data_IF_230516203965
#
_entry.id   IF_230516203965
#
_cell.length_a   1.000
_cell.length_b   1.000
_cell.length_c   1.000
_cell.angle_alpha   90.00
_cell.angle_beta   90.00
_cell.angle_gamma   90.00
#
_symmetry.space_group_name_H-M   'P 1'
#
loop_
_entity.id
_entity.type
_entity.pdbx_description
1 polymer ?
#
# COMPACT_ATOMS: atom_id res chain seq x y z
N UNK A 1 -7.09 -17.63 -13.00
CA UNK A 1 -7.35 -16.33 -12.81
C UNK A 1 -6.08 -15.90 -12.68
N UNK A 2 -4.76 -15.06 -12.63
CA UNK A 2 -4.10 -14.85 -13.09
C UNK A 2 -3.79 -13.55 -12.20
N UNK A 3 -3.93 -13.14 -10.66
CA UNK A 3 -4.09 -12.29 -9.57
C UNK A 3 -2.91 -11.44 -9.90
N UNK A 4 -3.21 -10.41 -10.19
CA UNK A 4 -2.76 -8.96 -10.71
C UNK A 4 -2.00 -8.62 -9.74
N UNK A 5 -0.39 -8.49 -9.89
CA UNK A 5 0.52 -7.79 -8.71
C UNK A 5 1.24 -6.98 -9.28
N UNK A 6 1.45 -6.11 -8.22
CA UNK A 6 2.20 -5.39 -8.07
C UNK A 6 3.33 -4.40 -7.43
N UNK A 7 4.38 -3.99 -7.87
CA UNK A 7 5.35 -3.56 -7.01
C UNK A 7 5.21 -2.10 -5.88
N UNK A 8 5.44 -2.32 -5.04
CA UNK A 8 4.95 -1.12 -3.37
C UNK A 8 6.29 -0.57 -3.29
N UNK A 9 6.60 0.57 -2.88
CA UNK A 9 7.92 1.01 -2.33
C UNK A 9 7.65 0.95 -0.64
N UNK A 10 8.24 0.65 0.37
CA UNK A 10 8.29 1.50 1.51
C UNK A 10 9.48 2.30 1.88
N UNK A 11 9.35 3.31 2.36
CA UNK A 11 10.17 4.42 2.57
C UNK A 11 9.90 5.60 3.00
N UNK A 12 10.75 5.88 4.27
CA UNK A 12 9.95 7.56 4.43
C UNK A 12 8.72 7.22 5.65
N UNK A 13 8.46 6.45 6.04
CA UNK A 13 7.12 5.95 6.88
C UNK A 13 6.15 6.15 5.39
N UNK A 14 6.45 6.05 4.13
CA UNK A 14 5.15 6.10 3.11
C UNK A 14 5.56 5.20 2.31
N UNK A 15 4.01 4.64 2.15
CA UNK A 15 3.67 3.44 0.52
C UNK A 15 4.07 4.39 -0.36
N UNK A 16 5.04 4.19 -1.55
CA UNK A 16 4.77 4.80 -2.79
C UNK A 16 4.45 3.85 -3.72
N UNK A 17 3.58 4.43 -4.70
CA UNK A 17 3.60 3.63 -5.85
C UNK A 17 3.63 4.56 -7.26
N UNK A 18 4.15 3.81 -8.34
CA UNK A 18 3.86 4.38 -9.57
C UNK A 18 2.75 5.00 -10.07
N UNK A 19 2.65 6.28 -10.64
CA UNK A 19 1.66 6.54 -11.54
C UNK A 19 0.66 5.36 -12.04
N UNK A 20 1.58 4.55 -13.20
CA UNK A 20 1.02 3.40 -13.75
C UNK A 20 0.45 2.38 -12.84
N UNK A 21 0.63 2.13 -12.03
CA UNK A 21 0.30 0.95 -10.82
C UNK A 21 -1.28 1.79 -10.04
N UNK A 22 -0.83 2.62 -10.09
CA UNK A 22 -2.10 3.52 -9.84
C UNK A 22 -3.52 3.88 -10.41
N UNK A 23 -2.89 4.11 -11.88
CA UNK A 23 -4.17 4.11 -12.84
C UNK A 23 -4.76 2.51 -12.76
N UNK A 24 -3.70 1.72 -12.94
CA UNK A 24 -4.28 0.27 -13.59
C UNK A 24 -4.97 -0.43 -12.04
N UNK A 25 -4.61 -0.23 -10.90
CA UNK A 25 -5.08 -0.96 -9.50
C UNK A 25 -6.13 -0.06 -8.82
N UNK A 26 -5.81 1.44 -8.83
CA UNK A 26 -6.60 1.94 -7.94
C UNK A 26 -7.05 3.44 -8.60
N UNK A 27 -7.26 3.52 -9.82
CA UNK A 27 -7.94 4.45 -10.59
C UNK A 27 -9.50 4.92 -9.93
N UNK A 28 -9.35 6.39 -9.55
CA UNK A 28 -10.77 6.83 -9.02
C UNK A 28 -10.72 6.23 -7.48
N UNK A 29 -9.49 5.77 -6.47
CA UNK A 29 -9.21 5.85 -5.62
C UNK A 29 -8.72 6.55 -5.11
N UNK A 30 -9.44 7.41 -3.49
CA UNK A 30 -8.48 8.66 -2.70
C UNK A 30 -7.77 7.74 -1.63
N UNK A 31 -8.07 6.63 -1.34
CA UNK A 31 -7.37 6.13 0.05
C UNK A 31 -7.20 4.57 0.16
N UNK A 32 -6.37 4.19 1.04
CA UNK A 32 -6.12 2.85 1.41
C UNK A 32 -6.01 2.63 2.67
N UNK A 33 -6.76 0.97 3.17
CA UNK A 33 -6.31 0.93 4.50
C UNK A 33 -5.28 0.08 4.84
N UNK A 34 -4.46 0.28 5.16
CA UNK A 34 -3.34 -1.22 5.85
C UNK A 34 -3.11 -1.46 6.42
N UNK A 35 -3.46 -2.54 6.65
CA UNK A 35 -3.50 -3.52 7.71
C UNK A 35 -2.34 -4.88 7.81
N UNK A 36 -1.69 -5.24 9.32
CA UNK A 36 -1.28 -6.35 9.58
C UNK A 36 -1.91 -7.40 9.56
N UNK A 37 -1.81 -8.50 9.01
CA UNK A 37 -2.00 -9.86 9.26
C UNK A 37 -1.29 -10.77 9.44
N UNK A 38 -0.80 -11.34 11.01
CA UNK A 38 -0.29 -12.38 11.10
C UNK A 38 1.58 -11.18 10.30
N UNK A 39 2.61 -11.90 9.47
CA UNK A 39 3.89 -11.41 8.73
C UNK A 39 3.14 -10.27 7.52
N UNK A 40 2.10 -10.93 7.17
CA UNK A 40 1.62 -10.25 6.05
C UNK A 40 1.11 -8.42 6.17
N UNK A 41 1.44 -7.96 4.82
CA UNK A 41 0.59 -6.24 4.96
C UNK A 41 -0.23 -6.57 3.60
N UNK A 42 -1.66 -6.08 4.39
CA UNK A 42 -2.75 -6.36 3.67
C UNK A 42 -3.06 -4.53 3.12
N UNK A 43 -3.26 -4.24 1.81
CA UNK A 43 -3.09 -2.85 1.28
C UNK A 43 -4.80 -2.79 0.49
N UNK A 44 -6.00 -2.77 1.46
CA UNK A 44 -7.36 -2.37 0.88
C UNK A 44 -7.47 -1.00 0.40
N UNK A 45 -7.67 -1.10 -0.96
CA UNK A 45 -8.27 -0.09 -1.92
C UNK A 45 -9.99 0.51 -0.56
N UNK A 46 -9.99 1.74 -0.30
CA UNK A 46 -11.13 2.70 0.20
C UNK A 46 -12.09 3.59 -0.72
N UNK A 47 -13.20 2.77 -1.48
CA UNK A 47 -13.46 4.10 -2.49
C UNK A 47 -14.62 4.96 -1.75
N UNK A 48 -14.89 5.12 -0.57
CA UNK A 48 -15.47 6.24 0.45
C UNK A 48 -14.45 6.92 1.79
N UNK A 49 -13.86 7.84 1.24
CA UNK A 49 -12.95 8.94 2.31
C UNK A 49 -13.75 8.44 3.63
N UNK A 50 -14.89 8.81 3.96
CA UNK A 50 -15.28 8.70 5.46
C UNK A 50 -15.04 7.62 6.12
N UNK A 51 -14.82 6.40 5.10
CA UNK A 51 -14.70 4.87 5.86
C UNK A 51 -13.22 4.87 6.54
N UNK A 52 -12.37 6.16 6.51
CA UNK A 52 -11.07 6.27 7.12
C UNK A 52 -10.36 5.92 6.19
N UNK A 53 -8.68 5.57 6.84
CA UNK A 53 -7.39 5.24 6.16
C UNK A 53 -6.65 5.87 6.10
N UNK A 54 -5.71 5.76 4.85
CA UNK A 54 -4.60 6.57 4.45
C UNK A 54 -4.71 7.46 3.37
N UNK A 55 -4.58 8.63 3.24
CA UNK A 55 -5.10 9.22 1.94
C UNK A 55 -3.81 8.86 1.08
N UNK A 56 -4.24 8.62 -0.59
CA UNK A 56 -3.53 8.15 -1.58
C UNK A 56 -2.82 9.74 -2.50
N UNK A 57 -2.08 10.15 -1.53
CA UNK A 57 -1.73 12.09 -2.36
C UNK A 57 -0.80 11.38 -3.82
N UNK A 58 -1.21 12.69 -4.80
CA UNK A 58 -0.57 13.33 -5.81
C UNK A 58 1.28 13.41 -5.51
N UNK A 59 2.16 12.33 -6.07
CA UNK A 59 3.73 12.68 -5.26
C UNK A 59 4.57 13.82 -6.56
N UNK A 60 4.16 13.54 -7.79
CA UNK A 60 4.76 14.25 -8.91
C UNK A 60 3.40 14.60 -10.02
N UNK A 61 4.06 15.29 -11.05
CA UNK A 61 3.47 15.33 -12.07
C UNK A 61 3.59 14.19 -13.29
N UNK A 62 4.18 13.39 -12.84
CA UNK A 62 4.37 11.50 -13.74
C UNK A 62 3.64 10.73 -12.79
N UNK A 63 2.45 11.62 -11.75
CA UNK A 63 1.00 10.65 -11.40
C UNK A 63 1.16 9.88 -9.94
N UNK A 64 2.73 9.74 -9.86
CA UNK A 64 3.30 8.66 -8.93
C UNK A 64 2.31 8.89 -7.46
N UNK A 65 1.72 8.61 -6.26
CA UNK A 65 1.25 8.11 -5.34
C UNK A 65 1.93 7.73 -3.74
N UNK A 66 1.50 9.08 -3.06
CA UNK A 66 1.67 8.19 -1.72
C UNK A 66 1.10 8.46 -0.86
N UNK A 67 1.15 6.99 0.55
CA UNK A 67 -0.06 7.16 1.32
C UNK A 67 0.98 7.19 2.56
N UNK A 68 0.89 8.23 3.46
CA UNK A 68 1.86 8.24 4.87
C UNK A 68 1.09 7.70 5.43
N UNK A 69 1.76 6.86 5.80
CA UNK A 69 1.57 5.63 7.39
C UNK A 69 2.67 5.56 8.34
N UNK A 70 3.75 6.56 8.95
CA UNK A 70 4.63 6.39 9.44
C UNK A 70 4.32 5.78 10.93
N UNK A 71 2.87 5.99 11.54
CA UNK A 71 2.96 5.11 12.52
C UNK A 71 2.60 4.06 12.75
N UNK A 72 2.28 3.44 11.56
CA UNK A 72 1.57 1.85 11.21
C UNK A 72 2.76 1.18 11.04
N UNK A 73 4.03 1.82 10.05
CA UNK A 73 5.07 1.34 9.73
C UNK A 73 5.76 0.59 10.86
N UNK A 74 6.24 2.07 11.85
CA UNK A 74 6.67 2.13 12.91
C UNK A 74 5.77 0.78 14.34
N UNK A 75 4.78 0.94 14.31
CA UNK A 75 4.15 -0.17 15.02
C UNK A 75 4.59 -1.61 14.76
N UNK A 76 4.61 -1.57 13.40
CA UNK A 76 4.81 -3.05 12.83
C UNK A 76 6.45 -3.21 12.90
N UNK A 77 7.05 -2.51 13.16
CA UNK A 77 8.57 -2.63 13.21
C UNK A 77 9.49 -2.23 11.95
N UNK A 78 8.71 -1.80 11.24
CA UNK A 78 9.67 -1.17 10.23
C UNK A 78 9.75 0.52 10.56
N UNK A 79 10.98 0.36 10.45
CA UNK A 79 11.49 2.20 10.69
C UNK A 79 11.77 3.08 9.78
N UNK A 80 11.44 4.12 9.98
CA UNK A 80 10.80 5.19 9.19
C UNK A 80 12.47 5.42 8.58
N UNK A 81 13.46 5.00 8.37
CA UNK A 81 14.52 5.26 7.56
C UNK A 81 14.46 3.72 6.82
N UNK A 82 14.06 2.86 6.84
CA UNK A 82 13.85 1.69 6.49
C UNK A 82 13.40 1.57 4.94
N UNK A 83 14.02 1.01 3.71
CA UNK A 83 13.59 1.24 2.49
C UNK A 83 13.48 -0.23 2.02
N UNK A 84 11.97 -0.43 1.80
CA UNK A 84 11.72 -2.12 0.70
C UNK A 84 10.72 -1.60 -0.32
N UNK A 85 11.16 -2.63 -1.65
CA UNK A 85 10.17 -2.71 -2.55
C UNK A 85 9.91 -3.82 -2.19
N UNK A 86 8.57 -3.77 -2.16
CA UNK A 86 7.65 -5.31 -1.87
C UNK A 86 6.63 -5.40 -2.91
N UNK A 87 6.84 -6.56 -3.59
CA UNK A 87 5.60 -7.87 -4.20
C UNK A 87 4.52 -7.40 -4.29
N UNK A 88 3.19 -7.07 -3.88
CA UNK A 88 2.05 -7.61 -3.36
C UNK A 88 1.27 -8.03 -4.99
N UNK A 89 0.22 -9.15 -4.23
CA UNK A 89 -0.65 -10.04 -5.10
C UNK A 89 -2.20 -9.46 -5.06
N UNK A 90 -3.02 -9.25 -5.64
CA UNK A 90 -4.20 -9.01 -5.24
C UNK A 90 -4.91 -10.69 -5.33
N UNK A 91 -5.91 -10.29 -3.88
CA UNK A 91 -6.70 -11.48 -3.30
C UNK A 91 -8.04 -10.73 -3.38
N UNK A 92 -8.63 -12.10 -3.96
CA UNK A 92 -9.95 -11.53 -4.23
C UNK A 92 -10.50 -11.92 -3.09
N UNK A 93 -10.82 -12.66 -2.04
CA UNK A 93 -11.36 -13.39 -0.86
C UNK A 93 -10.83 -11.92 0.19
N UNK A 94 -10.17 -11.21 0.37
CA UNK A 94 -9.74 -9.88 0.91
C UNK A 94 -10.17 -8.68 0.73
N UNK A 95 -10.48 -8.90 -0.80
CA UNK A 95 -10.85 -7.31 -1.62
C UNK A 95 -9.37 -6.19 -1.83
N UNK A 96 -8.49 -6.81 -2.06
CA UNK A 96 -7.19 -6.18 -1.79
C UNK A 96 -5.71 -6.95 -1.75
N UNK A 97 -4.68 -5.98 -1.89
CA UNK A 97 -3.33 -6.50 -2.26
C UNK A 97 -2.46 -6.98 -1.32
N UNK A 98 -1.92 -8.30 -1.01
CA UNK A 98 -1.18 -8.86 -0.12
C UNK A 98 0.31 -8.96 -0.41
N UNK A 99 1.09 -8.16 0.68
CA UNK A 99 2.38 -8.72 0.76
C UNK A 99 2.95 -9.57 1.75
N UNK A 100 3.48 -10.46 1.22
CA UNK A 100 3.02 -11.98 2.18
C UNK A 100 4.82 -11.30 2.56
N UNK A 101 4.98 -12.05 4.19
CA UNK A 101 6.43 -12.28 5.07
C UNK A 101 6.60 -10.47 5.34
N UNK A 102 5.77 -9.65 4.94
CA UNK A 102 6.50 -7.86 5.11
C UNK A 102 7.16 -7.57 6.39
N UNK A 103 6.54 -8.57 7.16
CA UNK A 103 6.43 -8.26 9.15
C UNK A 103 7.42 -8.87 9.61
N UNK A 104 7.92 -10.31 8.73
CA UNK A 104 8.65 -11.65 9.41
C UNK A 104 10.27 -10.99 9.79
N UNK A 105 10.54 -10.80 10.80
CA UNK A 105 11.67 -10.76 11.81
C UNK A 105 12.86 -11.83 11.43
#
# INVERSE_FOLDING_TARGET
>A
MNDATLTVRVSRGGLHLSGEAYERHFSRISGIVLMRREADLLILPVLLAQAGGYLLKRKNLAGDRVAHAPDFFRANGMADDEERELQVVWDSSQAGFIGRGVFAN
#
